data_IF_411333551771
#
_entry.id   IF_411333551771
#
_cell.length_a   1.000
_cell.length_b   1.000
_cell.length_c   1.000
_cell.angle_alpha   90.00
_cell.angle_beta   90.00
_cell.angle_gamma   90.00
#
_symmetry.space_group_name_H-M   'P 1'
#
loop_
_entity.id
_entity.type
_entity.pdbx_description
1 polymer ?
#
# COMPACT_ATOMS: atom_id res chain seq x y z
N UNK A 1 15.19 -12.15 21.58
CA UNK A 1 14.24 -13.08 21.92
C UNK A 1 12.72 -12.36 21.77
N UNK A 2 12.45 -13.00 20.07
CA UNK A 2 11.01 -12.98 19.41
C UNK A 2 10.42 -13.40 20.47
N UNK A 3 8.88 -12.75 21.24
CA UNK A 3 8.00 -13.58 21.91
C UNK A 3 7.06 -15.18 21.30
N UNK A 4 7.07 -15.80 21.97
CA UNK A 4 6.42 -16.83 21.76
C UNK A 4 5.11 -16.92 20.64
N UNK A 5 5.18 -17.31 19.53
CA UNK A 5 4.21 -16.87 18.18
C UNK A 5 2.95 -17.64 18.45
N UNK A 6 2.47 -16.81 19.33
CA UNK A 6 0.54 -17.82 19.46
C UNK A 6 -0.23 -16.55 18.90
N UNK A 7 0.33 -15.71 17.93
CA UNK A 7 -0.06 -14.54 16.96
C UNK A 7 -0.30 -14.91 15.88
N UNK A 8 -0.68 -15.23 15.03
CA UNK A 8 -0.77 -15.56 13.26
C UNK A 8 0.37 -14.97 12.90
N UNK A 9 0.02 -14.28 11.64
CA UNK A 9 0.86 -13.73 10.26
C UNK A 9 -0.15 -12.46 9.66
N UNK A 10 0.70 -11.55 9.06
CA UNK A 10 -0.14 -10.47 8.27
C UNK A 10 1.00 -10.74 6.88
N UNK A 11 0.23 -10.60 5.80
CA UNK A 11 0.76 -10.32 4.80
C UNK A 11 1.22 -9.36 4.13
N UNK A 12 1.77 -8.64 3.62
CA UNK A 12 2.17 -6.99 3.22
C UNK A 12 2.33 -7.66 1.57
N UNK A 13 1.20 -7.13 0.66
CA UNK A 13 1.59 -7.28 -0.70
C UNK A 13 1.69 -5.87 -1.10
N UNK A 14 3.16 -6.21 -2.33
CA UNK A 14 3.06 -5.09 -2.99
C UNK A 14 2.86 -5.89 -4.61
N UNK A 15 2.24 -4.81 -4.95
CA UNK A 15 1.90 -5.09 -6.50
C UNK A 15 2.22 -4.04 -7.12
N UNK A 16 2.94 -4.61 -8.37
CA UNK A 16 3.88 -3.78 -9.45
C UNK A 16 3.62 -4.17 -10.60
N UNK A 17 3.02 -3.44 -11.16
CA UNK A 17 3.17 -3.57 -13.11
C UNK A 17 4.47 -3.86 -13.59
N UNK A 18 4.57 -4.56 -14.63
CA UNK A 18 5.88 -3.90 -15.31
C UNK A 18 5.27 -2.70 -16.09
N UNK A 19 6.23 -1.65 -16.23
CA UNK A 19 6.19 -0.57 -16.74
C UNK A 19 5.55 -0.67 -18.23
N UNK A 20 4.73 -0.49 -18.66
CA UNK A 20 4.54 -0.93 -20.21
C UNK A 20 5.72 -0.37 -20.66
N UNK A 21 6.09 -0.97 -22.01
CA UNK A 21 6.70 -0.77 -22.78
C UNK A 21 6.12 0.02 -23.58
N UNK A 22 6.14 0.98 -23.71
CA UNK A 22 5.79 2.03 -24.54
C UNK A 22 6.38 2.03 -25.62
N UNK A 23 5.48 1.66 -26.79
CA UNK A 23 6.64 1.80 -28.08
C UNK A 23 6.84 3.59 -28.17
N UNK A 24 8.09 3.32 -28.68
CA UNK A 24 8.61 4.65 -28.95
C UNK A 24 8.15 5.68 -29.80
N UNK A 25 7.50 7.01 -29.24
CA UNK A 25 6.68 7.95 -30.58
C UNK A 25 5.44 8.45 -29.24
N UNK A 26 4.67 7.92 -28.65
CA UNK A 26 3.30 8.68 -28.27
C UNK A 26 3.94 9.36 -26.70
N UNK A 27 3.48 10.59 -26.59
CA UNK A 27 3.93 11.35 -25.57
C UNK A 27 5.58 11.57 -25.58
N UNK A 28 5.45 13.04 -25.84
CA UNK A 28 7.07 13.36 -25.28
C UNK A 28 6.64 14.21 -23.93
N UNK A 29 7.66 13.95 -22.92
CA UNK A 29 8.17 14.43 -21.75
C UNK A 29 7.98 13.92 -20.88
N UNK A 30 8.94 13.71 -19.57
CA UNK A 30 8.85 13.21 -18.67
C UNK A 30 8.29 13.26 -17.08
N UNK A 31 6.99 14.12 -17.02
CA UNK A 31 6.33 14.48 -15.92
C UNK A 31 5.10 14.44 -16.34
N UNK A 32 4.41 14.37 -17.26
CA UNK A 32 2.92 13.90 -17.39
C UNK A 32 2.68 12.65 -17.28
N UNK A 33 3.35 12.12 -18.48
CA UNK A 33 3.24 10.18 -18.02
C UNK A 33 3.39 9.57 -16.50
N UNK A 34 4.43 10.42 -15.97
CA UNK A 34 4.84 10.20 -14.49
C UNK A 34 3.44 10.18 -13.80
N UNK A 35 2.67 11.54 -13.97
CA UNK A 35 1.90 11.87 -13.27
C UNK A 35 0.56 10.69 -13.14
N UNK A 36 0.59 10.44 -14.72
CA UNK A 36 -0.67 9.81 -15.55
C UNK A 36 -0.80 7.93 -14.62
N UNK A 37 0.56 8.01 -15.19
CA UNK A 37 1.01 6.36 -13.86
C UNK A 37 0.96 6.55 -12.36
N UNK A 38 1.19 7.99 -11.64
CA UNK A 38 0.65 7.94 -10.70
C UNK A 38 -0.70 8.37 -10.41
N UNK A 39 -1.45 8.83 -11.25
CA UNK A 39 -2.98 9.30 -10.84
C UNK A 39 -3.82 7.37 -10.65
N UNK A 40 -2.99 6.55 -11.63
CA UNK A 40 -3.39 4.82 -11.71
C UNK A 40 -3.06 4.19 -10.46
N UNK A 41 -1.80 4.80 -10.17
CA UNK A 41 -1.20 3.60 -8.21
C UNK A 41 -0.17 3.23 -9.55
N UNK A 42 0.29 3.55 -10.72
CA UNK A 42 0.83 2.68 -11.13
C UNK A 42 2.59 2.91 -11.36
N UNK A 43 3.04 4.19 -10.62
CA UNK A 43 4.09 4.60 -10.77
C UNK A 43 4.26 3.96 -8.82
N UNK A 44 5.20 2.89 -9.38
CA UNK A 44 5.88 1.87 -7.55
C UNK A 44 4.97 1.02 -7.64
N UNK A 45 3.70 1.03 -7.85
CA UNK A 45 2.94 0.03 -7.28
C UNK A 45 1.89 0.50 -6.13
N UNK A 46 1.07 -0.75 -5.89
CA UNK A 46 0.02 -0.79 -4.65
C UNK A 46 0.57 -1.19 -3.21
N UNK A 47 0.46 -0.89 -2.63
CA UNK A 47 0.61 -1.47 -0.97
C UNK A 47 -0.74 -1.93 -0.35
N UNK A 48 -0.96 -3.17 -0.19
CA UNK A 48 -1.72 -3.62 0.24
C UNK A 48 -2.01 -4.47 1.86
N UNK A 49 -2.33 -4.57 2.92
CA UNK A 49 -2.29 -5.64 4.13
C UNK A 49 -3.52 -6.80 4.02
N UNK A 50 -2.62 -8.15 3.81
CA UNK A 50 -3.67 -8.70 3.86
C UNK A 50 -3.96 -9.65 5.54
N UNK A 51 -4.92 -9.87 6.32
CA UNK A 51 -5.29 -10.59 7.76
C UNK A 51 -6.41 -11.15 7.66
N UNK A 52 -6.13 -12.63 7.76
CA UNK A 52 -7.10 -13.94 7.34
C UNK A 52 -7.32 -13.73 5.87
N UNK A 53 -8.66 -13.68 5.61
CA UNK A 53 -9.22 -14.11 4.51
C UNK A 53 -9.51 -12.83 3.56
N UNK A 54 -9.07 -11.36 4.12
CA UNK A 54 -9.44 -9.79 3.93
C UNK A 54 -7.97 -9.28 3.97
N UNK A 55 -8.29 -8.53 2.33
CA UNK A 55 -7.14 -7.26 2.20
C UNK A 55 -7.66 -6.10 1.84
N UNK A 56 -6.80 -5.48 2.81
CA UNK A 56 -7.06 -3.76 3.15
C UNK A 56 -6.02 -2.53 2.69
N UNK A 57 -6.94 -2.24 1.50
CA UNK A 57 -5.87 -0.88 1.20
C UNK A 57 -6.28 0.37 1.66
N UNK A 58 -5.42 1.25 0.74
CA UNK A 58 -6.01 3.02 0.93
C UNK A 58 -5.81 3.18 -0.75
N UNK A 59 -6.91 3.89 -1.62
CA UNK A 59 -6.39 4.35 -2.70
C UNK A 59 -7.47 6.10 -2.98
N UNK A 60 -7.21 6.02 -4.35
CA UNK A 60 -8.54 7.69 -4.63
C UNK A 60 -9.52 6.58 -5.15
N UNK A 61 -10.49 7.51 -4.30
CA UNK A 61 -12.07 7.24 -3.93
C UNK A 61 -12.87 7.03 -5.35
N UNK A 62 -12.35 8.25 -5.80
CA UNK A 62 -13.23 8.33 -7.38
C UNK A 62 -11.60 8.47 -8.65
N UNK A 63 -11.59 7.38 -9.13
CA UNK A 63 -10.09 7.54 -10.23
C UNK A 63 -10.96 8.64 -11.29
N UNK A 64 -12.42 8.94 -11.74
CA UNK A 64 -12.37 9.73 -12.48
C UNK A 64 -12.13 11.31 -12.28
N UNK A 65 -11.67 11.52 -11.06
CA UNK A 65 -11.16 12.76 -10.07
C UNK A 65 -9.98 12.49 -10.37
N UNK A 66 -8.85 13.75 -10.59
CA UNK A 66 -7.51 13.82 -9.66
C UNK A 66 -7.61 13.59 -8.27
N UNK A 67 -6.32 12.95 -8.37
CA UNK A 67 -5.81 13.22 -7.02
C UNK A 67 -5.19 14.57 -6.76
N UNK A 68 -5.26 14.93 -5.48
CA UNK A 68 -4.50 16.27 -5.09
C UNK A 68 -3.17 16.04 -5.06
N UNK A 69 -3.05 17.34 -5.39
CA UNK A 69 -1.32 17.20 -5.58
C UNK A 69 -0.67 17.60 -3.83
N UNK A 70 -1.54 18.48 -2.98
CA UNK A 70 -1.62 18.35 -1.78
C UNK A 70 -2.88 17.79 -1.13
N UNK A 71 -2.45 17.64 0.51
CA UNK A 71 -3.65 17.26 0.72
C UNK A 71 -4.97 17.99 1.65
N UNK A 72 -5.88 18.03 0.99
CA UNK A 72 -7.38 18.87 1.22
C UNK A 72 -7.36 18.82 2.55
N UNK A 73 -7.50 20.05 3.38
CA UNK A 73 -7.57 20.54 4.92
C UNK A 73 -8.95 20.09 5.30
N UNK A 74 -10.19 20.10 4.35
CA UNK A 74 -11.62 19.94 4.66
C UNK A 74 -11.78 18.53 4.53
N UNK A 75 -12.27 17.81 5.17
CA UNK A 75 -12.66 15.73 5.17
C UNK A 75 -13.54 15.68 4.25
N UNK A 76 -14.87 16.56 3.91
CA UNK A 76 -15.71 16.79 2.81
C UNK A 76 -15.23 16.55 1.66
N UNK A 77 -13.95 17.11 1.45
CA UNK A 77 -13.27 17.49 0.07
C UNK A 77 -12.35 16.05 -0.20
N UNK A 78 -11.92 14.99 0.45
CA UNK A 78 -11.07 14.09 0.39
C UNK A 78 -11.65 13.32 -0.66
N UNK A 79 -10.54 12.77 -1.63
CA UNK A 79 -10.88 12.17 -2.53
C UNK A 79 -10.16 10.81 -2.69
N UNK A 80 -10.33 10.25 -1.13
CA UNK A 80 -9.50 8.77 -0.77
C UNK A 80 -10.44 7.79 0.11
N UNK A 81 -10.30 6.84 -0.08
CA UNK A 81 -10.65 5.69 0.63
C UNK A 81 -9.64 4.22 1.22
N UNK A 82 -10.33 4.38 2.47
CA UNK A 82 -9.58 2.89 2.49
C UNK A 82 -10.51 1.93 2.43
N UNK A 83 -10.44 0.50 1.99
CA UNK A 83 -11.46 -0.59 1.48
C UNK A 83 -10.95 -1.57 1.85
N UNK A 84 -11.81 -2.86 1.85
CA UNK A 84 -11.31 -4.33 2.28
C UNK A 84 -11.95 -5.18 1.40
N UNK A 85 -11.45 -5.95 1.11
CA UNK A 85 -12.30 -7.14 0.06
C UNK A 85 -11.97 -8.50 0.16
N UNK A 86 -12.62 -9.30 -0.19
CA UNK A 86 -11.70 -10.55 0.39
C UNK A 86 -10.38 -10.99 -0.40
N UNK A 87 -9.83 -11.94 0.03
CA UNK A 87 -8.19 -12.49 -0.60
C UNK A 87 -8.80 -12.85 -1.96
N UNK A 88 -9.87 -13.72 -2.05
CA UNK A 88 -10.05 -14.33 -3.50
C UNK A 88 -10.06 -13.62 -4.60
N UNK A 89 -11.35 -12.01 -4.32
CA UNK A 89 -11.11 -10.99 -5.15
C UNK A 89 -10.61 -10.24 -5.22
N UNK A 90 -9.17 -10.11 -4.24
CA UNK A 90 -8.11 -9.55 -4.39
C UNK A 90 -7.17 -10.64 -5.35
N UNK A 91 -7.31 -11.72 -5.76
CA UNK A 91 -6.38 -12.56 -6.22
C UNK A 91 -6.62 -12.22 -7.78
N UNK A 92 -8.30 -12.38 -8.06
CA UNK A 92 -8.80 -12.24 -9.72
C UNK A 92 -8.51 -10.86 -9.69
N UNK A 93 -9.13 -9.68 -9.08
CA UNK A 93 -8.50 -8.62 -9.58
C UNK A 93 -6.92 -8.20 -9.67
N UNK A 94 -5.76 -9.18 -9.69
CA UNK A 94 -4.94 -8.88 -9.44
C UNK A 94 -4.30 -9.98 -10.55
N UNK A 95 -5.11 -10.65 -10.93
CA UNK A 95 -4.43 -11.43 -12.52
C UNK A 95 -3.59 -10.58 -13.22
N UNK A 96 -2.33 -10.97 -13.89
CA UNK A 96 -1.66 -10.47 -15.11
C UNK A 96 -0.54 -9.44 -14.19
N UNK A 97 -0.41 -9.05 -12.92
CA UNK A 97 -0.12 -8.28 -12.24
C UNK A 97 1.22 -9.02 -11.58
N UNK A 98 2.40 -8.45 -11.32
CA UNK A 98 3.58 -8.77 -10.33
C UNK A 98 3.30 -8.40 -9.03
N UNK A 99 3.37 -9.46 -8.17
CA UNK A 99 3.56 -9.47 -6.79
C UNK A 99 4.37 -9.61 -6.06
N UNK A 100 4.79 -9.01 -5.13
CA UNK A 100 5.92 -9.23 -4.13
C UNK A 100 5.28 -9.28 -2.30
N UNK A 101 4.90 -10.41 -1.71
CA UNK A 101 4.27 -10.63 -0.46
C UNK A 101 5.66 -10.82 0.44
N UNK A 102 5.10 -10.14 1.79
CA UNK A 102 6.03 -10.82 2.58
C UNK A 102 5.29 -10.80 3.98
N UNK A 103 5.55 -12.39 4.43
CA UNK A 103 4.84 -12.67 5.35
C UNK A 103 5.40 -12.22 7.19
N UNK A 104 4.31 -11.46 7.82
CA UNK A 104 5.22 -10.71 8.91
C UNK A 104 4.36 -11.36 10.26
N UNK A 105 4.91 -12.22 11.36
CA UNK A 105 4.87 -12.21 12.41
C UNK A 105 3.95 -11.48 13.54
N UNK A 106 3.14 -11.58 13.75
CA UNK A 106 2.41 -10.81 14.79
C UNK A 106 1.69 -11.30 15.79
N UNK A 107 1.91 -10.58 16.58
CA UNK A 107 1.05 -11.19 18.31
C UNK A 107 -0.57 -10.92 18.10
N UNK A 108 -1.18 -11.73 18.67
CA UNK A 108 -3.05 -11.43 18.47
C UNK A 108 -3.62 -9.93 18.71
N UNK A 109 -2.73 -8.89 19.83
CA UNK A 109 -3.00 -7.77 20.21
C UNK A 109 -2.84 -6.55 18.42
N UNK A 110 -1.75 -7.26 18.29
CA UNK A 110 -1.42 -6.75 17.44
C UNK A 110 -2.55 -6.50 15.79
N UNK A 111 -2.56 -7.87 15.55
CA UNK A 111 -3.51 -8.21 14.70
C UNK A 111 -5.07 -7.85 14.74
N UNK A 112 -5.36 -8.06 16.31
CA UNK A 112 -6.74 -7.19 16.35
C UNK A 112 -6.38 -5.79 16.13
N UNK A 113 -5.52 -5.02 16.67
CA UNK A 113 -5.17 -3.32 16.66
C UNK A 113 -5.28 -3.20 15.08
N UNK A 114 -4.87 -3.53 14.42
CA UNK A 114 -4.23 -3.52 12.69
C UNK A 114 -6.07 -3.91 11.86
N UNK A 115 -7.06 -4.64 12.12
CA UNK A 115 -8.27 -4.68 12.27
C UNK A 115 -9.00 -3.47 12.79
N UNK A 116 -9.26 -3.15 14.07
CA UNK A 116 -9.73 -2.24 14.31
C UNK A 116 -9.28 -0.73 13.98
N UNK A 117 -7.99 -0.55 13.51
CA UNK A 117 -7.66 0.63 12.97
C UNK A 117 -8.24 0.70 11.31
N UNK A 118 -8.29 -0.29 10.55
CA UNK A 118 -8.58 -0.61 9.53
C UNK A 118 -10.24 -0.13 9.28
N UNK A 119 -10.60 -0.66 10.02
CA UNK A 119 -12.58 -0.53 10.22
C UNK A 119 -12.96 0.55 10.34
N UNK A 120 -11.47 1.61 11.41
CA UNK A 120 -12.28 3.04 11.66
C UNK A 120 -11.88 3.40 10.28
N UNK A 121 -10.81 3.43 9.84
CA UNK A 121 -10.59 4.45 8.72
C UNK A 121 -11.58 4.14 7.65
N UNK A 122 -11.84 2.68 7.56
CA UNK A 122 -13.00 2.78 6.35
C UNK A 122 -14.30 3.61 6.53
N UNK A 123 -14.68 3.72 7.91
CA UNK A 123 -16.06 4.50 8.80
C UNK A 123 -15.61 5.92 8.45
N UNK A 124 -14.81 6.31 8.64
CA UNK A 124 -14.03 7.73 8.67
C UNK A 124 -12.56 7.58 8.09
N UNK A 125 -12.60 8.24 7.10
CA UNK A 125 -10.76 8.65 6.57
C UNK A 125 -10.30 9.93 7.62
N UNK A 126 -9.30 8.88 7.50
CA UNK A 126 -7.80 10.14 8.48
C UNK A 126 -7.55 10.89 7.76
N UNK A 127 -6.94 11.08 6.26
CA UNK A 127 -6.39 12.12 5.63
C UNK A 127 -7.13 11.81 4.02
N UNK A 128 -6.45 12.63 3.30
CA UNK A 128 -6.71 12.56 1.80
C UNK A 128 -5.50 11.90 0.88
N UNK A 129 -5.88 11.70 -0.26
CA UNK A 129 -5.11 10.77 -1.37
C UNK A 129 -4.51 11.70 -1.52
N UNK A 130 -3.29 12.29 -1.77
CA UNK A 130 -2.31 12.88 -2.64
C UNK A 130 -1.10 13.08 -2.70
N UNK A 131 -0.63 13.43 -3.85
CA UNK A 131 1.07 12.60 -4.44
C UNK A 131 2.03 13.36 -3.33
N UNK A 132 1.89 14.95 -2.91
CA UNK A 132 2.93 15.10 -1.94
C UNK A 132 2.27 15.41 -0.71
N UNK A 133 1.54 14.05 -0.08
CA UNK A 133 1.20 13.86 0.98
C UNK A 133 0.77 11.89 1.13
N UNK A 134 -0.40 11.88 1.59
CA UNK A 134 -0.57 10.38 2.00
C UNK A 134 -1.11 9.42 0.81
N UNK A 135 -0.14 8.32 0.16
CA UNK A 135 -0.47 6.83 -0.83
C UNK A 135 -0.29 5.70 -0.23
N UNK A 136 -0.62 5.15 -0.66
CA UNK A 136 -1.10 3.69 -0.20
C UNK A 136 0.03 3.61 0.55
N UNK A 137 1.51 3.64 0.42
CA UNK A 137 2.78 2.86 0.83
C UNK A 137 2.89 4.01 2.14
N UNK A 138 2.46 5.42 2.42
CA UNK A 138 2.25 5.85 3.72
C UNK A 138 1.58 5.65 4.69
N UNK A 139 0.02 5.61 4.32
CA UNK A 139 -0.84 4.60 4.78
C UNK A 139 -0.39 3.54 5.45
N UNK A 140 0.33 2.57 5.12
CA UNK A 140 0.72 1.36 4.91
C UNK A 140 1.63 1.69 6.76
N UNK A 141 2.69 2.39 6.14
CA UNK A 141 3.67 2.45 7.18
C UNK A 141 3.28 3.05 8.65
N UNK A 142 1.85 3.92 8.09
CA UNK A 142 1.21 4.58 9.76
C UNK A 142 0.48 3.88 10.19
N UNK A 143 -0.16 3.36 9.24
CA UNK A 143 -1.00 1.57 9.80
C UNK A 143 0.01 0.72 10.68
N UNK A 144 1.38 0.46 10.17
CA UNK A 144 1.90 -0.71 10.89
C UNK A 144 2.41 -0.06 12.40
N UNK A 145 2.88 1.45 11.75
CA UNK A 145 3.41 2.55 13.00
C UNK A 145 2.45 2.12 14.52
N UNK A 146 1.05 2.40 14.06
CA UNK A 146 -0.12 2.40 15.01
C UNK A 146 -0.02 1.01 16.11
N UNK A 147 0.56 0.13 14.80
CA UNK A 147 0.34 -1.21 15.94
C UNK A 147 1.40 -1.68 16.33
N UNK A 148 2.46 -0.42 16.48
CA UNK A 148 3.57 -0.90 17.04
C UNK A 148 4.38 -1.87 16.46
N UNK A 149 4.39 -1.85 15.22
CA UNK A 149 5.46 -2.89 14.59
C UNK A 149 6.42 -2.17 13.99
N UNK A 150 6.29 -1.06 13.21
CA UNK A 150 7.40 -0.19 13.46
C UNK A 150 7.57 0.74 14.04
N UNK A 151 8.30 2.18 13.96
CA UNK A 151 8.79 3.63 14.33
C UNK A 151 7.84 4.28 14.33
N UNK A 152 7.27 5.13 14.87
CA UNK A 152 6.31 6.03 14.94
C UNK A 152 6.60 7.19 14.02
N UNK A 153 5.94 8.15 13.40
CA UNK A 153 6.07 9.47 12.88
C UNK A 153 5.22 10.37 13.91
N UNK A 154 5.87 11.19 13.84
CA UNK A 154 4.88 12.82 14.49
C UNK A 154 3.56 13.06 13.74
N UNK A 155 3.89 12.54 12.45
CA UNK A 155 3.01 13.37 11.69
C UNK A 155 3.05 12.71 10.71
N UNK A 156 1.46 12.98 9.66
CA UNK A 156 1.02 12.55 8.52
C UNK A 156 2.52 12.84 7.34
N UNK A 157 2.72 14.25 7.42
CA UNK A 157 3.75 14.62 6.67
C UNK A 157 5.30 13.92 6.31
N UNK A 158 5.62 13.35 7.71
CA UNK A 158 6.10 12.51 7.86
C UNK A 158 6.12 11.12 7.69
N UNK A 159 5.52 10.36 7.53
CA UNK A 159 5.17 9.22 7.09
C UNK A 159 5.11 9.50 5.69
N UNK A 160 4.31 10.14 4.90
CA UNK A 160 4.37 10.88 3.56
C UNK A 160 5.63 11.03 3.22
N UNK A 161 6.67 11.79 3.36
CA UNK A 161 8.14 11.77 3.12
C UNK A 161 9.02 10.48 3.62
N UNK A 162 8.41 9.99 4.25
CA UNK A 162 9.25 8.38 4.87
C UNK A 162 9.25 7.57 3.49
N UNK A 163 7.82 7.93 3.23
CA UNK A 163 7.17 6.19 2.27
C UNK A 163 6.69 6.46 1.21
N UNK A 164 6.73 7.76 0.17
CA UNK A 164 6.37 8.37 -0.68
C UNK A 164 6.28 7.72 -1.71
N UNK A 165 7.63 6.94 -2.40
CA UNK A 165 7.73 5.90 -3.19
C UNK A 165 7.33 4.35 -2.76
N UNK A 166 6.43 3.89 -3.05
CA UNK A 166 5.99 2.81 -3.20
C UNK A 166 7.50 1.44 -3.05
N UNK A 167 8.05 1.84 -4.15
CA UNK A 167 9.09 1.17 -4.49
C UNK A 167 9.79 0.58 -3.52
N UNK A 168 10.17 2.33 -2.99
CA UNK A 168 11.13 2.26 -1.87
C UNK A 168 10.89 1.91 -0.66
N UNK A 169 9.35 1.67 -0.47
CA UNK A 169 9.22 1.22 0.69
C UNK A 169 9.25 -0.05 0.92
N UNK A 170 8.82 -0.95 -0.61
CA UNK A 170 9.12 -2.03 -0.38
C UNK A 170 10.46 -2.54 -0.40
N UNK A 171 11.20 -2.22 -1.02
CA UNK A 171 12.57 -2.44 -0.79
C UNK A 171 13.39 -2.39 0.68
N UNK A 172 12.13 -1.24 1.75
CA UNK A 172 12.96 -1.46 3.10
C UNK A 172 12.30 -2.61 4.00
N UNK A 173 11.32 -2.88 3.13
CA UNK A 173 10.15 -3.91 3.49
C UNK A 173 10.95 -5.29 3.27
N UNK A 174 11.30 -5.33 2.46
CA UNK A 174 12.23 -6.64 2.07
C UNK A 174 13.44 -6.95 2.70
N UNK A 175 14.13 -5.70 3.00
CA UNK A 175 15.23 -5.30 3.95
C UNK A 175 14.88 -6.40 4.75
N UNK A 176 13.75 -5.73 5.84
CA UNK A 176 13.68 -5.77 6.88
C UNK A 176 13.10 -7.30 7.54
N UNK A 177 12.28 -7.74 5.93
CA UNK A 177 12.22 -9.16 5.84
C UNK A 177 13.33 -10.15 6.15
N UNK A 178 14.68 -10.26 5.15
CA UNK A 178 15.60 -10.24 5.33
C UNK A 178 16.29 -10.45 6.51
N UNK A 179 16.39 -9.52 7.27
CA UNK A 179 16.96 -9.18 8.30
C UNK A 179 16.31 -9.78 9.82
N UNK A 180 14.79 -10.27 9.59
CA UNK A 180 14.06 -10.83 10.29
C UNK A 180 14.01 -12.70 10.09
N UNK A 181 14.59 -12.87 9.12
CA UNK A 181 14.21 -13.99 8.56
C UNK A 181 12.56 -14.70 8.07
N UNK A 182 11.78 -13.31 7.54
CA UNK A 182 10.24 -12.98 6.90
C UNK A 182 10.72 -14.02 6.17
N UNK A 183 9.14 -14.91 5.71
CA UNK A 183 8.81 -15.53 4.18
C UNK A 183 8.88 -14.54 3.61
N UNK A 184 9.51 -14.09 2.18
CA UNK A 184 9.04 -13.72 1.29
C UNK A 184 8.61 -14.34 -0.11
N UNK A 185 7.55 -14.07 -0.90
CA UNK A 185 7.37 -14.60 -2.20
C UNK A 185 6.98 -13.41 -2.80
N UNK A 186 6.79 -14.06 -4.39
CA UNK A 186 7.09 -13.61 -5.46
C UNK A 186 6.33 -14.10 -6.88
N UNK A 187 4.97 -13.31 -7.25
CA UNK A 187 4.32 -13.77 -8.41
C UNK A 187 4.63 -13.18 -9.36
N UNK A 188 5.14 -13.62 -10.33
CA UNK A 188 4.98 -13.04 -11.93
C UNK A 188 3.69 -13.30 -12.76
N UNK A 189 3.34 -11.88 -13.21
CA UNK A 189 2.33 -11.71 -14.16
C UNK A 189 2.07 -13.28 -15.42
N UNK A 190 1.65 -13.97 -15.98
CA UNK A 190 1.71 -14.92 -16.97
C UNK A 190 1.43 -13.87 -18.28
N UNK A 191 2.76 -14.21 -19.03
CA UNK A 191 2.50 -13.60 -20.15
C UNK A 191 1.22 -14.56 -21.01
N UNK A 192 0.31 -13.73 -21.26
CA UNK A 192 -1.24 -14.28 -22.35
C UNK A 192 0.00 -13.53 -23.35
N UNK A 193 0.51 -15.01 -24.39
CA UNK A 193 0.97 -15.16 -25.58
C UNK A 193 -0.07 -14.44 -26.66
#
# INVERSE_FOLDING_TARGET
MLPENNGGFITLHFVHGRIPKFESGQYASSIQTLLLLAKANIVGGRVLMQIDRHVYGFRVKDSHKWMHLVPNDHREHFNAEFYKETFLSWLDSTVGEDTTSVKIPVTAEQKKMLVDIYNKYIEKIPYDYAFFGMGSASAMYEVLARAGMVFPQESNARYALNAFYPKAFRQRVIAWAKYNNFDISTRKAESTG
#
